data_IF_303583969095
#
_entry.id   IF_303583969095
#
_cell.length_a   1.000
_cell.length_b   1.000
_cell.length_c   1.000
_cell.angle_alpha   90.00
_cell.angle_beta   90.00
_cell.angle_gamma   90.00
#
_symmetry.space_group_name_H-M   'P 1'
#
loop_
_entity.id
_entity.type
_entity.pdbx_description
1 polymer ?
#
# COMPACT_ATOMS: atom_id res chain seq x y z
N UNK A 1 10.38 -3.58 -10.10
CA UNK A 1 10.07 -3.66 -9.03
C UNK A 1 10.79 -1.84 -8.88
N UNK A 2 9.69 -1.41 -8.80
CA UNK A 2 9.19 -0.22 -8.05
C UNK A 2 9.54 0.29 -6.53
N UNK A 3 10.01 1.38 -6.46
CA UNK A 3 10.35 1.82 -5.60
C UNK A 3 8.75 2.35 -4.88
N UNK A 4 8.68 1.76 -3.45
CA UNK A 4 7.22 2.58 -2.86
C UNK A 4 8.23 3.67 -1.56
N UNK A 5 8.87 3.77 -1.54
CA UNK A 5 9.04 4.94 -1.06
C UNK A 5 8.55 6.33 -0.89
N UNK A 6 8.97 7.44 -2.01
CA UNK A 6 8.24 8.35 -2.49
C UNK A 6 6.63 8.49 -2.75
N UNK A 7 5.83 7.11 -3.23
CA UNK A 7 4.57 6.73 -3.39
C UNK A 7 3.69 7.07 -2.23
N UNK A 8 4.67 6.02 -0.93
CA UNK A 8 4.05 5.68 0.35
C UNK A 8 4.06 6.81 1.30
N UNK A 9 4.79 8.27 1.08
CA UNK A 9 5.22 9.18 1.78
C UNK A 9 4.16 10.04 1.22
N UNK A 10 4.11 10.42 0.47
CA UNK A 10 2.99 11.20 -0.59
C UNK A 10 1.61 10.88 -0.27
N UNK A 11 1.38 9.53 -0.07
CA UNK A 11 -0.19 8.96 0.31
C UNK A 11 -0.42 9.03 2.03
N UNK A 12 0.91 8.89 2.60
CA UNK A 12 0.90 8.82 4.10
C UNK A 12 0.51 10.75 4.49
N UNK A 13 1.22 11.28 3.34
CA UNK A 13 1.39 12.89 3.53
C UNK A 13 0.17 13.45 3.37
N UNK A 14 -0.89 13.12 2.80
CA UNK A 14 -2.48 13.29 2.23
C UNK A 14 -3.45 12.35 2.82
N UNK A 15 -3.11 11.87 4.25
CA UNK A 15 -3.57 11.25 5.03
C UNK A 15 -4.65 10.10 4.65
N UNK A 16 -3.83 9.01 3.57
CA UNK A 16 -4.36 7.94 3.46
C UNK A 16 -3.76 6.99 4.50
N UNK A 17 -4.62 6.09 5.23
CA UNK A 17 -4.75 4.96 6.25
C UNK A 17 -4.48 3.55 5.89
N UNK A 18 -5.26 3.01 4.88
CA UNK A 18 -5.35 1.97 3.74
C UNK A 18 -4.84 2.22 2.39
N UNK A 19 -3.80 1.62 2.55
CA UNK A 19 -3.38 1.27 0.99
C UNK A 19 -2.82 -0.14 0.00
N UNK A 20 -3.57 -0.17 -1.18
CA UNK A 20 -3.43 -0.89 -1.38
C UNK A 20 -2.06 -1.60 -2.72
N UNK A 21 -1.42 -2.35 -2.37
CA UNK A 21 -0.06 -2.78 -2.72
C UNK A 21 0.07 -4.51 -3.17
N UNK A 22 0.01 -4.17 -4.77
CA UNK A 22 0.42 -5.63 -5.43
C UNK A 22 1.07 -6.45 -4.46
N UNK A 23 0.98 -7.78 -4.63
CA UNK A 23 2.00 -8.65 -4.15
C UNK A 23 3.65 -8.78 -4.01
N UNK A 24 3.46 -8.64 -5.47
CA UNK A 24 5.27 -8.18 -6.16
C UNK A 24 6.04 -7.48 -5.66
N UNK A 25 5.62 -6.24 -4.83
CA UNK A 25 6.03 -4.81 -4.30
C UNK A 25 6.13 -5.29 -2.94
N UNK A 26 5.69 -6.62 -2.27
CA UNK A 26 6.31 -6.57 -0.68
C UNK A 26 7.97 -6.86 0.19
N UNK A 27 8.29 -6.69 -0.50
CA UNK A 27 9.77 -6.21 -0.56
C UNK A 27 10.26 -5.11 -0.67
N UNK A 28 9.77 -4.23 -1.29
CA UNK A 28 10.05 -3.25 -1.69
C UNK A 28 9.16 -1.99 -0.74
N UNK A 29 7.88 -2.80 -0.01
CA UNK A 29 7.34 -2.30 1.10
C UNK A 29 8.32 -2.17 2.25
N UNK A 30 8.90 -3.26 2.48
CA UNK A 30 10.05 -3.30 3.61
C UNK A 30 11.11 -2.35 3.90
N UNK A 31 11.07 -1.57 2.44
CA UNK A 31 12.05 -0.42 1.96
C UNK A 31 11.86 0.58 2.62
N UNK A 32 10.37 1.04 2.80
CA UNK A 32 10.23 1.93 3.53
C UNK A 32 10.23 2.12 4.84
N UNK A 33 10.41 3.77 5.34
CA UNK A 33 10.35 4.24 7.18
C UNK A 33 9.70 3.64 7.61
N UNK A 34 9.96 2.96 9.30
CA UNK A 34 8.94 2.31 10.20
C UNK A 34 7.90 3.88 10.25
N UNK A 35 7.91 4.93 10.24
CA UNK A 35 7.54 5.99 10.31
C UNK A 35 6.78 6.37 9.55
N UNK A 36 6.61 5.92 8.43
CA UNK A 36 5.43 6.10 7.42
C UNK A 36 4.81 4.36 7.50
N UNK A 37 5.50 3.36 7.56
CA UNK A 37 4.42 2.34 8.16
C UNK A 37 3.58 1.95 8.93
N UNK A 38 4.04 2.79 10.19
CA UNK A 38 3.16 2.95 11.35
C UNK A 38 1.93 3.29 11.05
N UNK A 39 1.86 4.35 9.75
CA UNK A 39 0.81 5.29 9.59
C UNK A 39 -0.25 4.81 8.74
N UNK A 40 0.01 3.55 7.84
CA UNK A 40 -0.92 2.99 6.94
C UNK A 40 -1.10 1.70 6.99
N UNK A 41 -2.14 1.01 6.96
CA UNK A 41 -2.54 -0.50 6.86
C UNK A 41 -2.25 -0.57 5.34
N UNK A 42 -1.35 -1.67 5.40
CA UNK A 42 -0.89 -2.27 3.80
C UNK A 42 -2.21 -3.47 3.81
N UNK A 43 -2.56 -3.41 2.57
CA UNK A 43 -3.80 -4.70 1.84
C UNK A 43 -2.95 -5.26 0.92
N UNK A 44 -2.40 -6.22 0.90
CA UNK A 44 -1.70 -6.99 -0.11
C UNK A 44 -2.66 -7.50 -0.99
N UNK A 45 -2.32 -7.16 -2.81
CA UNK A 45 -3.67 -8.14 -3.33
C UNK A 45 -2.58 -8.91 -4.19
N UNK A 46 -2.80 -10.00 -4.72
CA UNK A 46 -2.63 -11.06 -5.85
C UNK A 46 -3.39 -10.58 -7.48
N UNK A 47 -4.12 -9.78 -7.54
CA UNK A 47 -5.00 -9.88 -8.91
C UNK A 47 -5.80 -8.78 -8.65
N UNK A 48 -6.14 -7.78 -10.05
CA UNK A 48 -6.88 -6.49 -9.81
C UNK A 48 -8.15 -6.75 -9.26
N UNK A 49 -8.98 -7.78 -9.45
CA UNK A 49 -10.48 -8.05 -8.81
C UNK A 49 -10.29 -7.69 -7.34
N UNK A 50 -9.35 -8.29 -6.68
CA UNK A 50 -9.27 -8.69 -5.38
C UNK A 50 -9.18 -7.07 -4.92
N UNK A 51 -8.21 -6.19 -5.10
CA UNK A 51 -7.59 -5.10 -5.05
C UNK A 51 -9.08 -4.16 -5.43
N UNK A 52 -10.18 -4.17 -6.50
CA UNK A 52 -11.52 -3.41 -6.62
C UNK A 52 -12.09 -3.76 -5.89
N UNK A 53 -12.58 -5.08 -4.86
CA UNK A 53 -13.38 -5.20 -4.63
C UNK A 53 -13.36 -4.48 -2.96
N UNK A 54 -11.99 -4.88 -2.42
CA UNK A 54 -11.11 -4.03 -1.04
C UNK A 54 -11.18 -2.72 -1.27
N UNK A 55 -11.23 -1.53 -2.49
CA UNK A 55 -11.59 -0.33 -2.65
C UNK A 55 -12.74 0.10 -2.48
N UNK A 56 -13.53 -0.96 -3.02
CA UNK A 56 -14.91 -0.69 -2.89
C UNK A 56 -15.73 -1.02 -1.97
N UNK A 57 -15.21 -1.73 -0.71
CA UNK A 57 -15.93 -1.87 0.45
C UNK A 57 -16.87 -3.03 0.33
N UNK A 58 -16.59 -3.89 -0.54
CA UNK A 58 -17.82 -4.66 -1.19
C UNK A 58 -17.82 -6.34 -0.78
N UNK A 59 -16.55 -6.56 -0.22
CA UNK A 59 -15.75 -7.63 0.80
C UNK A 59 -16.70 -8.65 1.55
#
# INVERSE_FOLDING_TARGET
>A
MRSLVVPLQVATDNGARKVLIPTENRRSFMEVSAEVLERVDPIFYGDANAAAFEALGVR
#
